data_IF_851758453115
#
_entry.id   IF_851758453115
#
_cell.length_a   1.000
_cell.length_b   1.000
_cell.length_c   1.000
_cell.angle_alpha   90.00
_cell.angle_beta   90.00
_cell.angle_gamma   90.00
#
_symmetry.space_group_name_H-M   'P 1'
#
loop_
_entity.id
_entity.type
_entity.pdbx_description
1 polymer ?
#
# COMPACT_ATOMS: atom_id res chain seq x y z
N UNK A 1 -2.12 14.55 -13.57
CA UNK A 1 -1.96 14.23 -12.20
C UNK A 1 -2.62 12.87 -11.93
N UNK A 2 -1.49 11.85 -11.92
CA UNK A 2 -1.49 10.47 -11.79
C UNK A 2 -3.02 9.86 -10.32
N UNK A 3 -3.71 9.98 -10.78
CA UNK A 3 -4.71 9.49 -9.74
C UNK A 3 -5.20 8.01 -9.67
N UNK A 4 -4.97 7.29 -8.67
CA UNK A 4 -4.85 6.28 -8.80
C UNK A 4 -6.60 5.32 -7.79
N UNK A 5 -7.39 6.60 -8.02
CA UNK A 5 -8.51 6.68 -6.96
C UNK A 5 -9.90 6.92 -7.53
N UNK A 6 -9.76 6.84 -9.05
CA UNK A 6 -10.87 7.41 -9.95
C UNK A 6 -11.55 5.80 -10.18
N UNK A 7 -12.94 6.39 -10.33
CA UNK A 7 -13.86 5.68 -10.61
C UNK A 7 -15.02 5.92 -11.84
N UNK A 8 -14.58 4.97 -13.07
CA UNK A 8 -15.88 5.38 -14.07
C UNK A 8 -17.47 5.36 -13.80
N UNK A 9 -18.16 6.16 -14.18
CA UNK A 9 -19.51 5.98 -14.23
C UNK A 9 -20.59 4.67 -14.09
N UNK A 10 -19.88 3.67 -15.36
CA UNK A 10 -20.02 2.12 -15.45
C UNK A 10 -19.38 1.28 -15.17
N UNK A 11 -19.05 1.95 -13.87
CA UNK A 11 -17.68 0.68 -12.76
C UNK A 11 -18.82 0.16 -12.26
N UNK A 12 -18.66 -1.31 -11.89
CA UNK A 12 -19.21 -1.99 -10.97
C UNK A 12 -19.46 -1.43 -9.64
N UNK A 13 -20.50 -2.02 -9.03
CA UNK A 13 -21.03 -1.33 -8.01
C UNK A 13 -19.66 -1.22 -6.49
N UNK A 14 -19.36 -2.26 -6.92
CA UNK A 14 -18.06 -2.50 -5.70
C UNK A 14 -16.76 -1.89 -6.04
N UNK A 15 -16.27 -1.04 -7.39
CA UNK A 15 -15.33 -0.60 -7.78
C UNK A 15 -15.72 0.93 -7.06
N UNK A 16 -16.91 1.60 -6.58
CA UNK A 16 -16.91 2.81 -5.75
C UNK A 16 -15.84 2.91 -4.39
N UNK A 17 -16.21 3.85 -3.51
CA UNK A 17 -15.01 4.15 -2.44
C UNK A 17 -15.82 3.36 -1.65
N UNK A 18 -15.11 2.66 -0.73
CA UNK A 18 -15.34 1.93 0.21
C UNK A 18 -15.72 3.00 2.04
N UNK A 19 -16.90 2.35 2.63
CA UNK A 19 -17.32 2.53 4.02
C UNK A 19 -15.75 3.69 4.74
N UNK A 20 -15.08 3.01 4.87
CA UNK A 20 -13.87 3.42 5.87
C UNK A 20 -13.28 4.46 4.98
N UNK A 21 -12.72 5.77 5.99
CA UNK A 21 -11.16 6.19 5.19
C UNK A 21 -9.88 5.54 5.22
N UNK A 22 -9.37 5.95 4.71
CA UNK A 22 -8.16 5.14 5.01
C UNK A 22 -7.01 5.89 5.11
N UNK A 23 -6.15 5.06 6.09
CA UNK A 23 -4.70 5.83 6.84
C UNK A 23 -3.39 4.78 6.06
N UNK A 24 -2.84 5.20 6.03
CA UNK A 24 -1.47 4.53 5.48
C UNK A 24 0.00 5.38 5.62
N UNK A 25 0.65 3.85 6.35
CA UNK A 25 2.21 4.14 7.12
C UNK A 25 3.17 3.19 6.46
N UNK A 26 4.47 3.46 6.43
CA UNK A 26 5.88 2.76 5.80
C UNK A 26 6.12 2.31 7.03
N UNK A 27 6.53 0.96 7.05
CA UNK A 27 7.00 -0.07 7.29
C UNK A 27 8.34 -0.62 7.51
N UNK A 28 9.66 -0.69 7.92
CA UNK A 28 10.76 -1.56 7.29
C UNK A 28 10.59 -2.98 8.44
N UNK A 29 10.32 -4.08 7.83
CA UNK A 29 10.65 -5.26 8.45
C UNK A 29 11.40 -5.98 8.25
N UNK A 30 12.54 -6.38 9.48
CA UNK A 30 13.80 -7.14 8.89
C UNK A 30 13.66 -8.86 9.41
N UNK A 31 14.09 -9.49 8.39
CA UNK A 31 13.96 -10.91 8.77
C UNK A 31 15.60 -11.49 9.09
N UNK A 32 15.83 -11.35 10.76
CA UNK A 32 17.63 -11.43 10.93
C UNK A 32 18.33 -12.60 10.44
N UNK A 33 17.25 -13.43 10.50
CA UNK A 33 18.48 -14.57 10.22
C UNK A 33 17.58 -14.95 8.70
N UNK A 34 17.09 -14.70 7.84
CA UNK A 34 17.23 -15.14 6.11
C UNK A 34 18.34 -15.82 5.57
N UNK A 35 18.17 -17.10 5.55
CA UNK A 35 19.27 -17.58 4.47
C UNK A 35 19.06 -16.75 2.98
N UNK A 36 19.88 -16.65 2.36
CA UNK A 36 20.59 -16.14 1.30
C UNK A 36 21.13 -17.27 0.21
N UNK A 37 20.75 -17.57 -0.45
CA UNK A 37 21.08 -18.93 -1.46
C UNK A 37 22.08 -18.05 -2.34
N UNK A 38 21.64 -16.74 -2.64
CA UNK A 38 22.85 -16.20 -3.77
C UNK A 38 24.54 -15.91 -3.08
N UNK A 39 24.64 -15.82 -1.86
CA UNK A 39 25.68 -15.90 -1.24
C UNK A 39 25.93 -17.10 -0.16
N UNK A 40 24.90 -18.26 -0.15
CA UNK A 40 25.67 -19.09 0.40
C UNK A 40 25.44 -19.04 2.09
N UNK A 41 24.93 -17.92 2.47
CA UNK A 41 24.92 -17.62 3.86
C UNK A 41 23.56 -17.36 4.34
N UNK A 42 23.28 -16.81 6.03
CA UNK A 42 22.78 -16.00 6.63
C UNK A 42 22.84 -14.79 6.85
N UNK A 43 21.47 -14.03 6.36
CA UNK A 43 21.80 -12.48 6.46
C UNK A 43 20.70 -11.98 6.42
N UNK A 44 20.75 -10.63 7.58
CA UNK A 44 19.45 -9.99 7.53
C UNK A 44 18.61 -9.73 6.39
N UNK A 45 17.71 -9.48 6.26
CA UNK A 45 16.47 -9.05 5.04
C UNK A 45 15.74 -8.17 5.25
N UNK A 46 15.77 -7.30 5.55
CA UNK A 46 15.04 -5.53 5.73
C UNK A 46 14.22 -5.41 3.95
N UNK A 47 12.96 -5.15 4.06
CA UNK A 47 12.03 -4.96 3.42
C UNK A 47 11.14 -3.33 3.92
N UNK A 48 10.72 -2.61 3.03
CA UNK A 48 10.38 -1.96 2.67
C UNK A 48 8.96 -2.57 2.96
N UNK A 49 7.94 -2.24 3.44
CA UNK A 49 6.33 -2.13 3.47
C UNK A 49 5.52 -1.10 3.55
N UNK A 50 4.50 -0.91 2.30
CA UNK A 50 3.39 0.14 2.91
C UNK A 50 2.49 -0.49 3.29
N UNK A 51 1.70 -0.10 4.24
CA UNK A 51 0.66 -0.07 5.01
C UNK A 51 -0.78 0.23 4.84
N UNK A 52 -1.92 -0.36 4.03
CA UNK A 52 -2.74 0.37 4.34
C UNK A 52 -3.80 -0.54 5.34
N UNK A 53 -4.58 0.91 6.04
CA UNK A 53 -5.74 0.34 6.97
C UNK A 53 -7.05 1.19 7.23
N UNK A 54 -8.04 0.66 7.39
CA UNK A 54 -8.99 1.10 7.78
C UNK A 54 -8.49 2.71 9.02
N UNK A 55 -8.83 3.71 8.75
CA UNK A 55 -8.64 4.98 9.59
C UNK A 55 -9.82 5.35 10.51
N UNK A 56 -9.86 6.37 11.23
CA UNK A 56 -10.66 6.52 12.30
C UNK A 56 -11.45 7.31 11.50
N UNK A 57 -12.65 7.71 11.64
CA UNK A 57 -13.50 8.87 11.64
C UNK A 57 -12.88 10.50 11.61
N UNK A 58 -13.67 10.80 10.62
CA UNK A 58 -13.31 12.27 9.98
C UNK A 58 -11.94 12.62 10.04
N UNK A 59 -11.23 11.28 9.68
CA UNK A 59 -9.34 11.05 8.33
C UNK A 59 -9.75 12.02 7.13
N UNK A 60 -9.25 12.98 6.89
CA UNK A 60 -9.08 13.73 5.88
C UNK A 60 -8.59 12.74 4.67
N UNK A 61 -9.69 13.00 3.70
CA UNK A 61 -9.33 12.12 2.30
C UNK A 61 -8.18 12.65 1.54
N UNK A 62 -7.20 12.20 1.19
CA UNK A 62 -6.16 12.23 0.20
C UNK A 62 -4.79 11.89 0.78
N UNK A 63 -3.68 11.83 -0.30
CA UNK A 63 -2.55 11.50 -0.12
C UNK A 63 -1.49 11.33 -1.17
N UNK A 64 -0.10 11.32 -1.19
CA UNK A 64 0.55 11.26 -2.66
C UNK A 64 2.05 10.56 -1.97
N UNK A 65 1.89 9.23 -2.97
CA UNK A 65 2.84 8.42 -3.02
C UNK A 65 3.72 8.66 -4.14
N UNK A 66 5.19 8.78 -3.33
CA UNK A 66 6.46 9.04 -4.70
C UNK A 66 7.40 7.87 -4.64
N UNK A 67 7.79 7.90 -5.62
CA UNK A 67 7.94 6.68 -6.55
C UNK A 67 8.56 7.00 -7.84
N UNK A 68 9.42 5.75 -7.96
CA UNK A 68 9.87 6.02 -9.62
C UNK A 68 9.18 5.16 -10.60
N UNK A 69 9.60 5.37 -12.12
CA UNK A 69 8.90 4.96 -12.90
C UNK A 69 9.84 3.49 -12.89
N UNK A 70 9.65 2.46 -13.90
CA UNK A 70 9.84 1.45 -14.34
C UNK A 70 11.63 1.28 -14.57
N UNK A 71 12.00 2.74 -15.18
CA UNK A 71 13.47 3.05 -15.78
C UNK A 71 14.15 3.08 -13.98
N UNK A 72 13.49 3.36 -12.66
CA UNK A 72 14.53 3.15 -11.81
C UNK A 72 15.16 5.03 -11.29
N UNK A 73 14.45 5.65 -12.25
CA UNK A 73 15.34 7.03 -11.98
C UNK A 73 14.43 8.29 -12.60
N UNK A 74 13.27 8.02 -13.41
CA UNK A 74 12.43 9.24 -13.52
C UNK A 74 11.06 9.34 -12.14
N UNK A 75 11.04 10.41 -11.33
CA UNK A 75 10.67 10.45 -10.42
C UNK A 75 8.48 10.64 -10.91
N UNK A 76 7.90 9.91 -9.38
CA UNK A 76 6.67 10.12 -10.17
C UNK A 76 5.56 10.21 -8.99
N UNK A 77 4.63 11.30 -9.15
CA UNK A 77 3.81 10.81 -7.91
C UNK A 77 2.49 10.36 -7.93
N UNK A 78 1.68 10.02 -7.38
CA UNK A 78 0.51 8.75 -7.42
C UNK A 78 -0.13 9.58 -5.95
N UNK A 79 -1.04 10.07 -6.53
CA UNK A 79 -2.44 10.39 -5.58
C UNK A 79 -3.91 9.62 -5.41
N UNK A 80 -3.40 9.37 -4.60
CA UNK A 80 -4.98 8.76 -3.67
C UNK A 80 -5.93 9.26 -2.74
N UNK A 81 -6.35 8.27 -2.09
CA UNK A 81 -7.44 8.70 -0.88
C UNK A 81 -6.41 8.74 0.35
N UNK A 82 -5.78 7.50 0.39
CA UNK A 82 -5.47 7.11 2.13
C UNK A 82 -4.13 8.38 2.77
N UNK A 83 -4.98 8.66 3.48
CA UNK A 83 -3.90 9.82 4.69
C UNK A 83 -2.36 8.97 4.90
N UNK A 84 -1.78 10.02 5.33
CA UNK A 84 -0.51 9.59 5.74
C UNK A 84 -0.58 9.61 7.24
N UNK A 85 -0.32 8.50 8.21
CA UNK A 85 0.27 8.50 9.61
C UNK A 85 -1.81 8.84 10.38
N UNK A 86 -2.55 8.83 9.20
CA UNK A 86 -3.97 8.71 10.06
C UNK A 86 -3.97 7.68 11.24
N UNK A 87 -5.11 8.00 12.80
CA UNK A 87 -5.21 7.48 13.66
C UNK A 87 -5.73 6.02 12.61
N UNK A 88 -5.54 4.74 13.23
CA UNK A 88 -6.14 3.47 12.87
C UNK A 88 -7.92 3.42 13.72
N UNK A 89 -8.67 3.04 12.59
CA UNK A 89 -9.76 2.84 12.94
C UNK A 89 -10.05 1.78 14.23
N UNK A 90 -10.88 1.88 15.49
CA UNK A 90 -10.74 0.60 16.48
C UNK A 90 -10.93 -0.53 15.62
N UNK A 91 -11.38 -2.19 16.26
CA UNK A 91 -11.69 -3.22 15.50
C UNK A 91 -10.56 -3.94 14.78
N UNK A 92 -11.08 -4.92 14.68
CA UNK A 92 -10.19 -6.42 13.93
C UNK A 92 -10.39 -6.37 12.29
N UNK A 93 -9.50 -6.28 11.55
CA UNK A 93 -9.58 -6.13 9.90
C UNK A 93 -8.86 -7.62 9.54
N UNK A 94 -8.97 -8.49 8.75
CA UNK A 94 -8.13 -9.48 8.03
C UNK A 94 -7.87 -8.44 7.03
N UNK A 95 -6.06 -9.61 7.55
CA UNK A 95 -4.78 -8.97 6.63
C UNK A 95 -4.79 -9.45 5.42
N UNK A 96 -4.49 -9.03 4.18
CA UNK A 96 -4.11 -8.92 2.97
C UNK A 96 -2.79 -8.15 2.93
N UNK A 97 -1.91 -9.99 2.13
CA UNK A 97 -0.42 -9.48 1.32
C UNK A 97 -0.19 -9.21 0.03
N UNK A 98 0.51 -8.06 -0.14
CA UNK A 98 0.51 -7.88 -1.89
C UNK A 98 1.70 -8.40 -2.24
N UNK A 99 2.00 -9.04 -2.88
CA UNK A 99 3.48 -9.09 -3.75
C UNK A 99 3.32 -8.20 -5.15
N UNK A 100 4.05 -7.24 -5.80
CA UNK A 100 4.25 -7.25 -6.72
C UNK A 100 4.91 -7.99 -8.07
N UNK A 101 4.75 -7.70 -8.93
CA UNK A 101 5.71 -8.30 -10.04
C UNK A 101 7.12 -7.35 -10.26
N UNK A 102 7.87 -8.14 -11.22
CA UNK A 102 8.71 -7.46 -11.41
C UNK A 102 8.62 -6.55 -12.79
N UNK A 103 9.39 -6.12 -12.78
CA UNK A 103 10.19 -4.87 -12.09
C UNK A 103 9.01 -3.83 -11.47
N UNK A 104 8.92 -4.07 -10.42
CA UNK A 104 7.81 -3.46 -9.54
C UNK A 104 8.22 -2.80 -7.82
N UNK A 105 6.88 -1.78 -7.56
CA UNK A 105 7.67 -2.01 -6.17
C UNK A 105 5.59 -1.89 -5.61
N UNK A 106 6.70 -1.27 -4.38
CA UNK A 106 5.03 -1.63 -3.22
C UNK A 106 3.85 -0.56 -3.69
N UNK A 107 3.80 0.26 -4.42
CA UNK A 107 2.63 1.19 -4.92
C UNK A 107 2.44 0.88 -6.23
N UNK A 108 2.53 -0.72 -6.76
CA UNK A 108 2.07 -0.70 -8.27
C UNK A 108 1.03 -1.22 -8.30
N UNK A 109 0.17 -1.56 -6.62
CA UNK A 109 -1.20 -1.99 -7.04
C UNK A 109 -1.60 -1.05 -5.58
N UNK A 110 -1.53 -0.14 -5.62
CA UNK A 110 -1.69 0.96 -4.63
C UNK A 110 -3.12 1.22 -4.77
N UNK A 111 -3.79 1.25 -5.66
CA UNK A 111 -5.00 1.31 -5.84
C UNK A 111 -6.11 0.30 -5.55
N UNK A 112 -5.45 -1.21 -5.53
CA UNK A 112 -6.39 -2.27 -4.63
C UNK A 112 -6.31 -2.34 -3.58
N UNK A 113 -4.82 -1.98 -2.76
CA UNK A 113 -4.60 -1.96 -1.27
C UNK A 113 -5.67 -0.64 -0.78
N UNK A 114 -5.43 0.63 -1.30
CA UNK A 114 -6.76 1.63 -0.78
C UNK A 114 -8.13 0.91 -0.73
N UNK A 115 -8.41 0.68 -1.96
CA UNK A 115 -9.69 0.07 -2.18
C UNK A 115 -10.13 -0.93 -1.11
N UNK A 116 -8.99 -2.40 -1.02
CA UNK A 116 -9.54 -3.02 0.23
C UNK A 116 -9.64 -2.51 1.62
N UNK A 117 -8.73 -1.62 1.72
CA UNK A 117 -8.70 -1.01 2.93
C UNK A 117 -9.88 -0.05 3.45
N UNK A 118 -10.41 0.69 2.20
CA UNK A 118 -11.58 1.51 2.80
C UNK A 118 -12.94 0.19 2.98
N UNK A 119 -12.75 -0.55 2.55
CA UNK A 119 -13.51 -1.88 2.42
C UNK A 119 -13.52 -2.79 3.75
N UNK A 120 -12.35 -2.48 4.50
CA UNK A 120 -11.97 -3.19 6.10
C UNK A 120 -10.93 -4.04 6.04
N UNK A 121 -9.72 -4.31 5.36
CA UNK A 121 -8.96 -5.28 5.08
C UNK A 121 -7.85 -4.00 5.79
N UNK A 122 -6.65 -4.56 6.37
CA UNK A 122 -5.16 -4.62 6.64
C UNK A 122 -4.98 -4.74 5.47
N UNK A 123 -3.67 -4.02 4.93
CA UNK A 123 -3.06 -4.34 3.48
C UNK A 123 -1.79 -3.85 3.86
N UNK A 124 -0.81 -5.12 3.40
CA UNK A 124 0.62 -4.50 3.51
C UNK A 124 1.35 -4.95 2.03
N UNK A 125 1.84 -3.87 1.12
CA UNK A 125 2.70 -4.25 -0.19
C UNK A 125 4.30 -3.92 0.04
N UNK A 126 5.17 -5.38 -0.15
CA UNK A 126 6.81 -4.97 0.55
C UNK A 126 7.01 -4.92 -1.17
N UNK A 127 7.91 -3.74 -1.10
CA UNK A 127 9.46 -3.87 -1.87
C UNK A 127 10.54 -4.84 -1.74
N UNK A 128 10.33 -6.35 -2.52
CA UNK A 128 11.52 -7.13 -2.93
C UNK A 128 11.87 -7.14 -4.14
#
# INVERSE_FOLDING_TARGET
MNRIDRTRPDSPPLAGPGPWPVGVETRVLTDPARFAPEVGAVVPRALTVECWYPAASGTPVGGIYRSLLRDGVTPVCLHGRAARGAAPAEGEFPLVLISHGYPGNRYLMAHLAESLAARGYRVAAADH
#
